data_IF_070194812861
#
_entry.id   IF_070194812861
#
_cell.length_a   1.000
_cell.length_b   1.000
_cell.length_c   1.000
_cell.angle_alpha   90.00
_cell.angle_beta   90.00
_cell.angle_gamma   90.00
#
_symmetry.space_group_name_H-M   'P 1'
#
loop_
_entity.id
_entity.type
_entity.pdbx_description
1 polymer ?
#
# COMPACT_ATOMS: atom_id res chain seq x y z
N UNK A 1 8.96 -23.13 50.55
CA UNK A 1 9.06 -21.88 49.60
C UNK A 1 9.38 -23.01 48.72
N UNK A 2 8.67 -24.00 47.40
CA UNK A 2 9.34 -24.39 46.55
C UNK A 2 9.51 -23.66 45.17
N UNK A 3 10.84 -22.94 44.84
CA UNK A 3 11.13 -22.64 43.67
C UNK A 3 11.20 -23.71 42.18
N UNK A 4 10.09 -23.67 41.23
CA UNK A 4 10.24 -24.36 40.18
C UNK A 4 11.64 -23.67 39.27
N UNK A 5 12.42 -24.06 39.45
CA UNK A 5 13.43 -23.77 37.99
C UNK A 5 13.06 -24.88 36.61
N UNK A 6 12.55 -23.36 36.14
CA UNK A 6 12.77 -24.82 34.75
C UNK A 6 13.92 -25.03 34.12
N UNK A 7 14.14 -25.88 34.29
CA UNK A 7 15.34 -26.64 33.99
C UNK A 7 15.91 -26.22 32.33
N UNK A 8 17.10 -25.23 32.43
CA UNK A 8 17.04 -25.34 30.96
C UNK A 8 18.49 -26.59 31.20
N UNK A 9 17.97 -27.45 30.64
CA UNK A 9 18.72 -28.27 30.21
C UNK A 9 19.88 -28.39 29.48
N UNK A 10 20.78 -28.93 29.46
CA UNK A 10 22.45 -28.81 28.28
C UNK A 10 21.98 -29.18 27.27
N UNK A 11 20.83 -29.88 27.27
CA UNK A 11 20.37 -29.84 25.74
C UNK A 11 19.61 -29.01 25.10
N UNK A 12 18.73 -28.15 25.62
CA UNK A 12 18.20 -26.92 25.39
C UNK A 12 19.52 -25.69 25.07
N UNK A 13 20.04 -25.87 25.68
CA UNK A 13 21.07 -24.88 25.71
C UNK A 13 22.04 -24.84 24.01
N UNK A 14 22.32 -26.20 24.32
CA UNK A 14 23.18 -26.61 22.75
C UNK A 14 22.29 -26.79 21.36
N UNK A 15 20.47 -26.59 21.74
CA UNK A 15 19.82 -26.58 20.80
C UNK A 15 19.97 -25.43 20.32
N UNK A 16 19.72 -24.40 20.89
CA UNK A 16 19.92 -23.05 21.05
C UNK A 16 21.28 -22.24 20.26
N UNK A 17 22.32 -22.89 20.86
CA UNK A 17 23.47 -22.68 20.45
C UNK A 17 23.73 -23.65 18.98
N UNK A 18 23.35 -24.29 18.15
CA UNK A 18 23.05 -25.18 17.27
C UNK A 18 22.55 -24.04 16.46
N UNK A 19 21.47 -23.77 16.59
CA UNK A 19 20.34 -22.94 15.82
C UNK A 19 20.90 -21.88 15.20
N UNK A 20 21.69 -20.94 16.28
CA UNK A 20 22.54 -19.52 16.20
C UNK A 20 23.68 -19.93 15.19
N UNK A 21 24.17 -20.95 15.05
CA UNK A 21 25.11 -21.49 14.47
C UNK A 21 24.69 -21.53 13.16
N UNK A 22 23.58 -21.86 13.06
CA UNK A 22 22.81 -22.32 11.33
C UNK A 22 22.58 -20.83 10.69
N UNK A 23 22.32 -19.96 11.68
CA UNK A 23 21.53 -19.07 10.75
C UNK A 23 22.96 -17.88 10.53
N UNK A 24 23.84 -18.10 11.23
CA UNK A 24 25.43 -17.34 10.72
C UNK A 24 25.80 -17.98 9.57
N UNK A 25 25.46 -18.64 9.25
CA UNK A 25 26.48 -19.85 8.27
C UNK A 25 25.79 -18.56 6.94
N UNK A 26 27.21 -18.18 6.13
CA UNK A 26 26.13 -17.41 4.78
C UNK A 26 25.97 -18.16 3.74
N UNK A 27 24.51 -18.36 3.44
CA UNK A 27 23.83 -19.23 2.40
C UNK A 27 24.50 -18.43 1.31
N UNK A 28 25.01 -19.85 0.59
CA UNK A 28 25.39 -19.58 -0.76
C UNK A 28 23.94 -19.00 -1.62
N UNK A 29 24.70 -18.00 -2.22
CA UNK A 29 23.34 -17.41 -3.63
C UNK A 29 23.51 -18.60 -4.50
N UNK A 30 22.11 -19.71 -4.42
CA UNK A 30 21.51 -20.47 -5.64
C UNK A 30 20.77 -19.51 -6.40
N UNK A 31 21.74 -19.37 -7.42
CA UNK A 31 21.58 -18.71 -8.66
C UNK A 31 19.94 -19.94 -9.22
N UNK A 32 18.76 -19.47 -9.02
CA UNK A 32 18.22 -20.38 -10.14
C UNK A 32 17.46 -18.89 -10.72
N UNK A 33 17.29 -19.12 -11.71
CA UNK A 33 16.51 -18.56 -12.69
C UNK A 33 15.13 -18.26 -12.26
N UNK A 34 14.60 -17.00 -11.83
CA UNK A 34 12.95 -17.04 -11.96
C UNK A 34 12.45 -16.63 -13.09
N UNK A 35 12.15 -17.76 -13.66
CA UNK A 35 11.33 -18.06 -15.10
C UNK A 35 10.22 -17.01 -14.25
N UNK A 36 9.58 -16.12 -14.29
CA UNK A 36 8.40 -15.70 -13.85
C UNK A 36 7.57 -16.69 -14.88
N UNK A 37 7.11 -17.68 -14.35
CA UNK A 37 5.59 -18.48 -14.94
C UNK A 37 4.44 -17.67 -14.61
N UNK A 38 3.59 -16.76 -15.73
CA UNK A 38 2.69 -16.26 -15.30
C UNK A 38 1.05 -16.99 -15.57
N UNK A 39 1.49 -18.10 -14.89
CA UNK A 39 0.07 -19.50 -15.00
C UNK A 39 -0.61 -18.92 -13.65
N UNK A 40 -1.55 -17.98 -13.77
CA UNK A 40 -2.78 -18.33 -12.91
C UNK A 40 -4.21 -18.37 -14.04
N UNK A 41 -3.63 -20.09 -13.82
CA UNK A 41 -5.03 -20.09 -14.52
C UNK A 41 -6.44 -19.90 -14.26
N UNK A 42 -7.12 -19.55 -14.98
CA UNK A 42 -8.59 -19.10 -14.45
C UNK A 42 -9.24 -18.96 -15.84
N UNK A 43 -9.43 -20.36 -16.80
CA UNK A 43 -10.51 -20.36 -17.78
C UNK A 43 -11.95 -20.43 -16.98
N UNK A 44 -12.58 -19.68 -17.53
CA UNK A 44 -14.31 -19.26 -17.31
C UNK A 44 -14.82 -18.39 -17.11
N UNK A 45 -14.69 -17.18 -18.02
CA UNK A 45 -15.71 -16.56 -18.88
C UNK A 45 -15.84 -15.80 -19.36
N UNK A 46 -15.57 -15.92 -20.98
CA UNK A 46 -15.75 -15.82 -22.10
C UNK A 46 -16.86 -15.40 -22.23
N UNK A 47 -17.59 -13.98 -22.06
CA UNK A 47 -18.83 -13.18 -22.85
C UNK A 47 -18.27 -11.30 -22.83
N UNK A 48 -18.02 -11.59 -24.30
CA UNK A 48 -18.20 -10.41 -25.20
C UNK A 48 -18.78 -9.04 -24.26
N UNK A 49 -18.14 -8.08 -24.63
CA UNK A 49 -18.66 -6.91 -24.63
C UNK A 49 -17.80 -6.21 -25.88
N UNK A 50 -17.40 -6.54 -26.71
CA UNK A 50 -17.01 -5.71 -27.87
C UNK A 50 -17.68 -4.40 -28.46
N UNK A 51 -18.15 -3.53 -27.87
CA UNK A 51 -18.80 -2.41 -28.41
C UNK A 51 -18.98 -1.11 -27.53
N UNK A 52 -17.62 -0.55 -27.56
CA UNK A 52 -17.79 1.33 -27.57
C UNK A 52 -16.56 1.60 -28.85
N UNK A 53 -16.72 1.49 -30.40
CA UNK A 53 -16.70 2.29 -31.05
C UNK A 53 -16.54 3.37 -31.18
N UNK A 54 -15.61 4.72 -30.91
CA UNK A 54 -15.59 5.58 -31.45
C UNK A 54 -14.39 6.30 -32.01
N UNK A 55 -14.62 6.71 -33.42
CA UNK A 55 -13.94 6.83 -34.61
C UNK A 55 -12.53 7.62 -34.59
N UNK A 56 -11.75 7.62 -35.06
CA UNK A 56 -10.53 8.49 -35.23
C UNK A 56 -10.93 9.90 -35.47
N UNK A 57 -10.64 11.06 -35.48
CA UNK A 57 -9.70 12.07 -35.86
C UNK A 57 -8.57 12.92 -35.65
N UNK A 58 -7.40 12.49 -36.28
CA UNK A 58 -6.53 13.94 -36.10
C UNK A 58 -6.64 15.12 -36.44
N UNK A 59 -5.72 16.21 -36.07
CA UNK A 59 -5.10 16.82 -36.51
C UNK A 59 -3.35 17.08 -36.14
N UNK A 60 -2.27 16.64 -36.60
CA UNK A 60 -1.33 17.66 -36.72
C UNK A 60 -1.13 18.13 -37.76
N UNK A 61 -0.74 19.37 -38.09
CA UNK A 61 0.79 20.13 -37.66
C UNK A 61 0.75 21.59 -36.98
N UNK A 62 1.22 22.54 -35.97
CA UNK A 62 2.90 22.55 -36.41
C UNK A 62 3.01 23.71 -35.75
N UNK A 63 4.08 23.95 -35.06
CA UNK A 63 5.31 24.83 -34.85
C UNK A 63 4.89 25.71 -33.48
N UNK A 64 5.84 25.92 -32.63
CA UNK A 64 7.03 26.39 -32.00
C UNK A 64 6.88 26.54 -30.21
N UNK A 65 8.12 26.76 -30.14
CA UNK A 65 8.37 27.06 -28.52
C UNK A 65 7.91 27.65 -27.40
N UNK A 66 7.63 27.17 -26.27
CA UNK A 66 7.67 27.60 -25.52
C UNK A 66 8.02 26.36 -24.29
N UNK A 67 8.87 26.66 -23.06
CA UNK A 67 9.54 26.83 -21.93
C UNK A 67 8.01 25.23 -20.82
N UNK A 68 9.02 24.43 -21.00
CA UNK A 68 8.54 23.87 -19.60
C UNK A 68 9.43 24.18 -18.46
N UNK A 69 9.00 24.08 -17.26
CA UNK A 69 8.01 23.86 -16.07
C UNK A 69 7.19 23.77 -15.67
N UNK A 70 6.17 23.88 -15.76
CA UNK A 70 5.23 23.85 -14.37
C UNK A 70 4.13 22.74 -14.34
N UNK A 71 4.52 21.67 -13.45
CA UNK A 71 3.53 20.73 -13.09
C UNK A 71 2.27 21.92 -11.90
N UNK A 72 1.33 21.87 -13.26
CA UNK A 72 0.37 22.66 -12.01
C UNK A 72 -0.35 21.97 -10.80
N UNK A 73 0.18 22.89 -9.78
CA UNK A 73 -0.17 21.41 -8.13
C UNK A 73 -1.39 21.69 -8.41
N UNK A 74 -1.75 20.65 -8.41
CA UNK A 74 -3.57 20.43 -8.65
C UNK A 74 -3.82 19.69 -6.98
N UNK A 75 -4.49 21.14 -6.95
CA UNK A 75 -4.73 21.46 -5.25
C UNK A 75 -6.55 21.06 -5.51
N UNK A 76 -6.66 20.03 -4.50
CA UNK A 76 -7.94 19.25 -4.35
C UNK A 76 -8.65 20.08 -3.34
N UNK A 77 -9.86 20.33 -3.75
CA UNK A 77 -10.90 20.62 -2.35
C UNK A 77 -11.06 19.81 -1.22
N UNK A 78 -10.75 19.89 -0.13
CA UNK A 78 -11.47 18.85 1.19
C UNK A 78 -12.02 19.24 2.36
N UNK A 79 -13.01 18.91 2.96
CA UNK A 79 -13.05 19.44 4.21
C UNK A 79 -11.77 19.41 5.39
N UNK A 80 -12.39 20.70 5.63
CA UNK A 80 -11.01 20.89 6.91
C UNK A 80 -11.12 19.77 8.40
N UNK A 81 -11.97 19.07 8.25
CA UNK A 81 -11.61 17.76 9.15
C UNK A 81 -11.31 16.25 8.46
N UNK A 82 -11.24 16.39 7.74
CA UNK A 82 -10.02 15.51 6.64
C UNK A 82 -8.68 16.24 6.31
N UNK A 83 -8.52 17.32 6.55
CA UNK A 83 -6.52 17.45 6.56
C UNK A 83 -5.98 16.79 7.41
N UNK A 84 -6.35 16.82 8.89
CA UNK A 84 -6.04 16.42 9.65
C UNK A 84 -5.77 14.72 9.37
N UNK A 85 -6.45 14.00 8.99
CA UNK A 85 -6.29 12.54 8.76
C UNK A 85 -5.42 12.38 7.68
N UNK A 86 -5.26 13.19 6.06
CA UNK A 86 -4.05 13.01 5.67
C UNK A 86 -2.66 13.42 5.86
N UNK A 87 -2.73 14.39 6.17
CA UNK A 87 -1.62 14.95 7.44
C UNK A 87 -0.75 13.85 7.71
N UNK A 88 -1.44 12.86 8.04
CA UNK A 88 -0.87 11.76 9.30
C UNK A 88 -0.30 11.03 8.53
N UNK A 89 -0.72 10.89 7.14
CA UNK A 89 0.38 10.00 6.22
C UNK A 89 1.58 10.33 5.83
N UNK A 90 1.50 11.30 6.38
CA UNK A 90 3.18 12.52 5.60
C UNK A 90 3.70 13.32 7.20
N UNK A 91 4.06 12.85 8.34
CA UNK A 91 4.12 13.24 9.90
C UNK A 91 5.60 14.11 9.40
N UNK A 92 5.68 15.32 10.34
CA UNK A 92 6.68 16.21 10.21
C UNK A 92 7.50 16.29 11.33
N UNK A 93 6.06 15.82 12.68
CA UNK A 93 6.82 16.01 13.87
C UNK A 93 6.82 14.64 14.93
N UNK A 94 7.30 14.74 15.91
CA UNK A 94 7.27 13.20 16.68
C UNK A 94 5.79 13.27 17.18
N UNK A 95 5.07 14.22 17.54
CA UNK A 95 3.84 14.15 18.56
C UNK A 95 2.75 13.97 17.43
N UNK A 96 2.88 14.12 15.80
CA UNK A 96 2.45 13.23 14.79
C UNK A 96 2.55 11.93 14.97
N UNK A 97 3.76 11.41 15.53
CA UNK A 97 3.82 10.04 15.47
C UNK A 97 3.44 9.07 15.97
N UNK A 98 2.93 9.75 17.23
CA UNK A 98 2.13 9.82 18.49
C UNK A 98 0.73 9.38 18.01
N UNK A 99 0.18 9.83 17.37
CA UNK A 99 -1.45 10.02 16.91
C UNK A 99 -2.32 8.85 17.21
N UNK A 100 -3.51 9.00 18.14
CA UNK A 100 -4.38 8.38 18.42
C UNK A 100 -4.65 7.25 17.02
N UNK A 101 -4.82 5.93 16.83
CA UNK A 101 -5.67 4.91 15.84
C UNK A 101 -6.86 5.71 15.30
N UNK A 102 -6.58 5.73 14.26
CA UNK A 102 -7.70 6.32 13.13
C UNK A 102 -9.37 5.26 12.90
N UNK A 103 -10.20 5.90 12.84
CA UNK A 103 -11.45 4.72 12.76
C UNK A 103 -11.10 4.50 11.09
N UNK A 104 -11.16 3.31 10.81
CA UNK A 104 -10.97 2.46 9.02
C UNK A 104 -11.69 3.15 8.05
N UNK A 105 -13.25 3.65 8.38
CA UNK A 105 -14.30 4.34 7.88
C UNK A 105 -13.93 5.70 8.07
N UNK A 106 -13.40 6.28 8.50
CA UNK A 106 -12.93 7.65 8.60
C UNK A 106 -11.82 8.12 7.90
N UNK A 107 -11.10 6.96 7.65
CA UNK A 107 -9.67 6.98 6.72
C UNK A 107 -10.51 7.23 5.37
N UNK A 108 -11.03 5.97 4.72
CA UNK A 108 -11.73 5.79 3.68
C UNK A 108 -12.60 7.02 2.68
N UNK A 109 -13.43 7.51 3.81
CA UNK A 109 -13.63 9.04 3.60
C UNK A 109 -12.93 10.36 3.29
N UNK A 110 -12.24 10.19 4.24
CA UNK A 110 -10.96 11.15 4.23
C UNK A 110 -10.66 11.03 2.91
N UNK A 111 -9.85 9.80 2.40
CA UNK A 111 -9.14 9.90 0.73
C UNK A 111 -10.22 9.96 -0.43
N UNK A 112 -11.39 9.13 -0.12
CA UNK A 112 -12.83 9.67 -0.72
C UNK A 112 -12.76 11.44 -1.61
N UNK A 113 -12.75 11.77 -0.44
CA UNK A 113 -13.02 13.39 -0.75
C UNK A 113 -11.28 14.06 -1.30
N UNK A 114 -10.36 13.04 -1.13
CA UNK A 114 -9.03 13.50 -1.73
C UNK A 114 -9.30 13.40 -3.40
N UNK A 115 -10.19 12.65 -3.68
CA UNK A 115 -10.14 12.22 -5.23
C UNK A 115 -9.48 10.77 -5.47
N UNK A 116 -9.85 9.99 -4.23
CA UNK A 116 -9.60 8.41 -4.72
C UNK A 116 -10.86 7.80 -4.51
N UNK A 117 -11.45 7.44 -5.68
CA UNK A 117 -12.61 6.55 -4.97
C UNK A 117 -12.44 5.69 -4.80
N UNK A 118 -12.97 5.33 -3.72
CA UNK A 118 -13.04 3.82 -3.28
C UNK A 118 -13.91 2.52 -3.45
N UNK A 119 -13.29 1.52 -3.84
CA UNK A 119 -13.51 0.29 -4.36
C UNK A 119 -13.39 -0.55 -3.64
N UNK A 120 -14.69 -1.79 -3.32
CA UNK A 120 -13.72 -3.05 -2.49
C UNK A 120 -13.08 -3.60 -3.66
N UNK A 121 -12.52 -4.10 -2.92
CA UNK A 121 -11.04 -5.15 -4.11
C UNK A 121 -11.36 -6.77 -2.89
N UNK A 122 -11.63 -8.07 -3.80
CA UNK A 122 -11.79 -8.96 -2.96
C UNK A 122 -11.47 -9.41 -1.81
N UNK A 123 -12.42 -10.02 -0.58
CA UNK A 123 -11.79 -10.07 0.62
C UNK A 123 -11.73 -8.47 1.59
N UNK A 124 -10.28 -8.59 2.41
CA UNK A 124 -10.61 -7.02 3.34
C UNK A 124 -9.66 -5.92 2.67
N UNK A 125 -9.55 -6.35 0.93
CA UNK A 125 -9.12 -5.02 0.10
C UNK A 125 -9.72 -4.11 -0.10
N UNK A 126 -9.49 -2.64 -0.36
CA UNK A 126 -10.03 -1.84 -0.54
C UNK A 126 -8.73 -0.52 -1.82
N UNK A 127 -9.64 -1.20 -3.04
CA UNK A 127 -8.99 -0.29 -3.94
C UNK A 127 -9.37 1.11 -4.11
N UNK A 128 -8.51 2.04 -4.02
CA UNK A 128 -8.32 3.93 -4.23
C UNK A 128 -7.73 4.18 -6.25
N UNK A 129 -8.98 4.50 -6.59
CA UNK A 129 -8.64 4.93 -7.71
C UNK A 129 -8.76 6.57 -7.85
N UNK A 130 -7.47 7.16 -7.98
CA UNK A 130 -7.45 8.58 -8.20
C UNK A 130 -8.12 8.84 -9.51
N UNK A 131 -8.92 10.07 -9.45
CA UNK A 131 -10.49 10.28 -10.25
C UNK A 131 -10.02 11.11 -11.42
N UNK A 132 -8.67 11.65 -11.11
CA UNK A 132 -7.69 12.97 -12.11
C UNK A 132 -6.55 12.30 -12.92
N UNK A 133 -5.92 11.57 -12.46
CA UNK A 133 -4.62 10.80 -13.42
C UNK A 133 -4.72 9.41 -13.45
N UNK A 134 -6.17 8.55 -13.16
CA UNK A 134 -6.37 7.22 -13.69
C UNK A 134 -5.48 6.57 -12.81
N UNK A 135 -4.16 6.69 -11.54
CA UNK A 135 -3.73 5.87 -10.58
C UNK A 135 -4.72 5.23 -9.91
N UNK A 136 -3.23 4.19 -9.26
CA UNK A 136 -4.64 3.05 -8.64
C UNK A 136 -3.60 2.93 -7.17
N UNK A 137 -4.27 2.84 -6.38
CA UNK A 137 -3.55 2.02 -4.97
C UNK A 137 -4.49 0.98 -4.22
N UNK A 138 -4.01 0.26 -3.35
CA UNK A 138 -4.77 -1.02 -2.72
C UNK A 138 -4.59 -1.22 -1.14
N UNK A 139 -4.93 -0.84 -0.82
CA UNK A 139 -4.80 -0.83 0.92
C UNK A 139 -5.25 -2.08 1.20
N UNK A 140 -5.28 -2.72 2.44
CA UNK A 140 -6.05 -3.79 3.34
C UNK A 140 -6.43 -2.92 4.39
N UNK A 141 -7.77 -3.37 4.51
CA UNK A 141 -8.63 -2.95 5.98
C UNK A 141 -7.83 -3.73 7.10
N UNK A 142 -7.63 -3.20 8.20
CA UNK A 142 -7.10 -3.85 9.84
C UNK A 142 -7.98 -4.63 10.27
N UNK A 143 -7.62 -5.57 10.51
CA UNK A 143 -8.12 -6.77 11.32
C UNK A 143 -7.17 -7.37 12.69
N UNK A 144 -7.96 -7.50 13.59
CA UNK A 144 -9.11 -8.11 14.00
C UNK A 144 -9.70 -6.54 14.08
N UNK A 145 -9.29 -5.30 14.59
CA UNK A 145 -10.06 -4.18 15.08
C UNK A 145 -9.88 -3.26 13.58
N UNK A 146 -11.17 -2.66 12.86
CA UNK A 146 -10.65 -1.56 11.67
C UNK A 146 -10.60 -0.42 12.34
N UNK A 147 -9.32 -0.42 12.79
CA UNK A 147 -8.29 0.71 13.50
C UNK A 147 -7.28 1.11 12.45
N UNK A 148 -7.10 2.42 12.10
CA UNK A 148 -6.30 2.45 11.28
C UNK A 148 -4.44 2.94 12.23
N UNK A 149 -3.78 1.97 12.28
CA UNK A 149 -2.38 2.63 13.40
C UNK A 149 -2.05 3.62 12.90
N UNK A 150 -1.04 4.72 13.38
CA UNK A 150 -0.30 5.74 12.52
C UNK A 150 1.14 5.09 11.97
N UNK A 151 1.59 4.03 12.24
CA UNK A 151 2.59 3.40 11.80
C UNK A 151 2.51 2.63 10.23
N UNK A 152 0.73 2.61 9.99
CA UNK A 152 -0.10 1.83 8.78
C UNK A 152 -0.18 3.20 7.75
N UNK A 153 -0.44 4.08 8.28
CA UNK A 153 -0.78 5.62 7.67
C UNK A 153 0.93 5.79 7.02
N UNK A 154 1.62 6.28 7.59
CA UNK A 154 3.21 6.23 7.35
C UNK A 154 3.67 5.10 5.92
N UNK A 155 3.30 4.16 6.65
CA UNK A 155 3.65 3.12 4.92
C UNK A 155 2.86 3.56 3.62
N UNK A 156 1.66 3.71 4.17
CA UNK A 156 1.04 4.20 2.80
C UNK A 156 1.08 5.84 2.22
N UNK A 157 1.44 6.49 3.13
CA UNK A 157 1.92 7.85 3.02
C UNK A 157 3.28 7.46 2.17
N UNK A 158 3.91 6.70 2.14
CA UNK A 158 5.23 6.46 1.85
C UNK A 158 4.66 5.45 -0.09
N UNK A 159 3.79 5.31 -0.01
CA UNK A 159 3.36 4.06 -1.39
C UNK A 159 2.79 5.96 -2.46
N UNK A 160 1.56 6.64 -1.80
CA UNK A 160 1.04 7.70 -2.31
C UNK A 160 2.74 8.99 -2.46
N UNK A 161 3.19 9.12 -2.18
CA UNK A 161 4.20 9.75 -2.54
C UNK A 161 5.41 9.17 -3.17
N UNK A 162 5.10 7.93 -4.07
CA UNK A 162 5.78 7.65 -5.61
C UNK A 162 5.39 8.36 -6.56
#
# INVERSE_FOLDING_TARGET
MAMLSYDITPEHLSALKLQRESILQPKKPVQQPITIDNYWDSTHATEDLSTLNISNQAPSPENEDDHSPANPQKTVHIKPSNLPILSRMFPNTVDEHAAKPLDWRIFVTAIDEARFAATKSGGSAVTFLNTVDGGRIVFRKPHPTAKVEQFMLQAWGKRLGK
#
